data_IF_945370208087
#
_entry.id   IF_945370208087
#
_cell.length_a   1.000
_cell.length_b   1.000
_cell.length_c   1.000
_cell.angle_alpha   90.00
_cell.angle_beta   90.00
_cell.angle_gamma   90.00
#
_symmetry.space_group_name_H-M   'P 1'
#
loop_
_entity.id
_entity.type
_entity.pdbx_description
1 polymer ?
#
# COMPACT_ATOMS: atom_id res chain seq x y z
N UNK A 1 -22.12 -5.19 1.40
CA UNK A 1 -20.69 -4.88 2.10
C UNK A 1 -20.08 -5.21 0.46
N UNK A 2 -18.89 -4.55 -0.53
CA UNK A 2 -18.71 -4.66 -1.63
C UNK A 2 -17.13 -5.65 -1.30
N UNK A 3 -16.68 -6.75 -2.02
CA UNK A 3 -15.59 -7.30 -2.35
C UNK A 3 -14.35 -6.45 -2.06
N UNK A 4 -13.89 -5.32 -1.66
CA UNK A 4 -12.90 -4.20 -1.71
C UNK A 4 -13.24 -4.01 -0.33
N UNK A 5 -14.11 -4.02 -0.09
CA UNK A 5 -14.48 -3.69 1.52
C UNK A 5 -14.28 -4.75 2.36
N UNK A 6 -14.75 -6.17 1.84
CA UNK A 6 -14.06 -7.29 2.57
C UNK A 6 -12.49 -7.71 2.70
N UNK A 7 -12.03 -6.92 1.52
CA UNK A 7 -10.71 -7.56 1.29
C UNK A 7 -9.83 -6.46 2.44
N UNK A 8 -10.38 -4.72 2.72
CA UNK A 8 -9.75 -4.21 3.10
C UNK A 8 -9.85 -4.64 4.84
N UNK A 9 -11.24 -4.76 4.73
CA UNK A 9 -11.41 -5.32 6.73
C UNK A 9 -10.13 -6.38 6.84
N UNK A 10 -10.18 -7.66 6.08
CA UNK A 10 -9.19 -8.97 6.53
C UNK A 10 -7.78 -8.20 6.38
N UNK A 11 -7.54 -7.44 5.33
CA UNK A 11 -5.88 -6.65 5.60
C UNK A 11 -5.80 -6.00 6.83
N UNK A 12 -6.52 -5.10 7.48
CA UNK A 12 -6.93 -4.46 8.47
C UNK A 12 -6.24 -5.40 10.04
N UNK A 13 -7.55 -6.32 10.01
CA UNK A 13 -7.47 -7.21 10.71
C UNK A 13 -5.88 -8.29 11.40
N UNK A 14 -5.71 -8.69 9.86
CA UNK A 14 -4.07 -9.26 10.06
C UNK A 14 -3.10 -8.17 10.17
N UNK A 15 -3.22 -6.56 10.26
CA UNK A 15 -2.51 -6.33 10.45
C UNK A 15 -2.42 -5.52 12.08
N UNK A 16 -3.78 -6.14 12.62
CA UNK A 16 -3.80 -5.77 14.19
C UNK A 16 -4.04 -4.03 14.34
N UNK A 17 -4.76 -3.71 13.28
CA UNK A 17 -4.65 -2.09 13.42
C UNK A 17 -6.34 -1.56 14.30
N UNK A 18 -6.30 -0.72 14.75
CA UNK A 18 -8.08 -0.34 14.82
C UNK A 18 -8.71 -0.03 13.70
N UNK A 19 -10.14 -0.05 13.75
CA UNK A 19 -11.04 -0.07 12.72
C UNK A 19 -12.27 1.21 13.09
N UNK A 20 -11.87 2.39 12.12
CA UNK A 20 -13.10 3.13 12.37
C UNK A 20 -13.87 2.86 10.85
N UNK A 21 -15.16 2.88 11.21
CA UNK A 21 -16.32 2.90 9.96
C UNK A 21 -16.81 4.40 9.80
N UNK A 22 -16.78 4.81 8.74
CA UNK A 22 -17.11 6.09 8.16
C UNK A 22 -18.40 5.17 7.25
N UNK A 23 -19.97 5.60 7.75
CA UNK A 23 -20.51 5.01 6.55
C UNK A 23 -21.17 6.08 5.68
N UNK A 24 -20.21 6.52 4.28
CA UNK A 24 -21.04 7.67 4.13
C UNK A 24 -22.00 7.70 2.68
N UNK A 25 -22.29 8.72 2.06
CA UNK A 25 -23.63 9.12 1.44
C UNK A 25 -24.84 8.97 2.29
N UNK A 26 -25.20 9.84 3.85
CA UNK A 26 -26.09 9.80 4.03
C UNK A 26 -27.61 10.59 4.03
N UNK A 27 -26.85 11.49 2.72
CA UNK A 27 -27.57 12.73 2.01
C UNK A 27 -28.69 11.60 1.03
N UNK A 28 -28.04 10.60 0.57
CA UNK A 28 -28.58 9.93 -0.18
C UNK A 28 -30.41 9.50 0.60
N UNK A 29 -31.29 9.30 -0.10
CA UNK A 29 -32.78 8.86 0.39
C UNK A 29 -32.55 7.16 0.28
N UNK A 30 -31.83 6.75 -0.03
CA UNK A 30 -31.62 5.30 -0.10
C UNK A 30 -30.51 5.10 0.97
N UNK A 31 -30.17 5.87 1.77
CA UNK A 31 -29.16 5.93 2.81
C UNK A 31 -29.68 4.76 3.67
N UNK A 32 -29.21 3.35 4.05
CA UNK A 32 -29.51 2.90 5.44
C UNK A 32 -27.90 2.48 6.20
N UNK A 33 -27.83 3.11 7.21
CA UNK A 33 -27.03 3.29 8.07
C UNK A 33 -26.86 1.60 8.91
N UNK A 34 -28.31 1.13 9.46
CA UNK A 34 -28.51 0.22 10.23
C UNK A 34 -28.59 -0.98 9.30
N UNK A 35 -28.61 -1.18 8.15
CA UNK A 35 -28.29 -2.17 7.08
C UNK A 35 -26.94 -2.38 7.07
N UNK A 36 -25.88 -1.12 7.02
CA UNK A 36 -24.45 -0.91 6.68
C UNK A 36 -24.06 -1.68 8.64
N UNK A 37 -24.19 -1.24 9.14
CA UNK A 37 -24.38 -1.89 10.51
C UNK A 37 -23.96 -3.42 10.85
N UNK A 38 -25.36 -3.98 10.20
CA UNK A 38 -25.48 -5.21 10.36
C UNK A 38 -24.32 -6.25 9.19
N UNK A 39 -24.55 -5.98 7.65
CA UNK A 39 -23.69 -6.48 6.88
C UNK A 39 -22.26 -6.37 7.67
N UNK A 40 -21.96 -5.36 8.58
CA UNK A 40 -20.26 -5.09 8.68
C UNK A 40 -20.23 -5.71 10.17
N UNK A 41 -21.91 -6.22 10.57
CA UNK A 41 -21.31 -7.25 12.01
C UNK A 41 -20.83 -8.73 11.68
N UNK A 42 -21.44 -9.14 10.41
CA UNK A 42 -20.88 -10.82 9.52
C UNK A 42 -19.35 -10.39 9.88
N UNK A 43 -18.96 -9.53 9.79
CA UNK A 43 -16.87 -9.73 9.49
C UNK A 43 -16.55 -9.61 10.98
N UNK A 44 -17.42 -9.20 12.33
CA UNK A 44 -16.73 -8.99 13.18
C UNK A 44 -17.27 -7.54 13.66
N UNK A 45 -17.13 -6.34 12.85
CA UNK A 45 -17.25 -5.26 13.31
C UNK A 45 -18.48 -4.96 13.86
N UNK A 46 -18.64 -5.07 14.92
CA UNK A 46 -19.64 -5.06 15.91
C UNK A 46 -19.82 -3.13 16.61
N UNK A 47 -20.83 -2.54 15.81
CA UNK A 47 -20.85 -1.62 16.57
C UNK A 47 -21.39 -1.30 17.96
N UNK A 48 -20.52 -0.25 18.79
CA UNK A 48 -20.59 0.12 19.99
C UNK A 48 -21.88 0.17 20.68
N UNK A 49 -22.90 0.76 19.97
CA UNK A 49 -24.20 0.57 20.26
C UNK A 49 -24.42 -0.75 20.38
N UNK A 50 -24.41 -1.90 20.33
CA UNK A 50 -24.88 -3.53 19.62
C UNK A 50 -23.64 -4.08 20.80
N UNK A 51 -22.73 -3.53 21.85
CA UNK A 51 -21.70 -4.03 22.79
C UNK A 51 -20.79 -4.45 21.93
N UNK A 52 -20.45 -3.92 21.11
CA UNK A 52 -18.94 -4.24 20.26
C UNK A 52 -17.62 -2.89 20.83
N UNK A 53 -17.20 -3.10 19.89
CA UNK A 53 -15.82 -2.07 20.28
C UNK A 53 -15.58 -1.29 18.73
N UNK A 54 -15.98 -1.58 17.78
CA UNK A 54 -15.99 -0.63 16.37
C UNK A 54 -16.56 0.61 16.50
N UNK A 55 -16.38 1.35 16.68
CA UNK A 55 -16.73 3.32 15.76
C UNK A 55 -17.35 3.50 14.55
N UNK A 56 -18.62 3.59 14.16
CA UNK A 56 -19.44 3.77 13.82
C UNK A 56 -19.48 5.49 13.68
N UNK A 57 -19.08 6.29 12.47
CA UNK A 57 -19.93 7.34 12.15
C UNK A 57 -20.37 7.82 10.72
N UNK A 58 -21.82 8.06 10.95
CA UNK A 58 -22.29 8.73 9.46
C UNK A 58 -22.01 9.45 9.45
N UNK A 59 -21.72 9.68 8.08
CA UNK A 59 -21.30 10.94 6.99
C UNK A 59 -21.85 11.42 5.85
N UNK A 60 -21.00 12.89 5.20
CA UNK A 60 -21.64 12.57 3.83
C UNK A 60 -20.71 13.95 3.74
N UNK A 61 -19.47 13.32 2.99
CA UNK A 61 -19.08 13.69 1.99
C UNK A 61 -18.66 15.05 0.88
N UNK A 62 -20.50 14.80 1.05
CA UNK A 62 -20.86 15.87 -0.22
C UNK A 62 -21.15 17.33 0.56
N UNK A 63 -22.19 17.26 1.54
CA UNK A 63 -22.91 17.66 2.41
C UNK A 63 -21.47 18.37 3.68
N UNK A 64 -20.31 17.04 4.20
CA UNK A 64 -19.62 17.60 5.10
C UNK A 64 -20.69 17.51 6.73
N UNK A 65 -21.07 16.90 6.78
CA UNK A 65 -22.16 16.42 8.00
C UNK A 65 -21.09 15.07 8.20
N UNK A 66 -21.09 15.38 9.63
CA UNK A 66 -20.36 13.70 10.50
C UNK A 66 -18.68 13.96 10.09
N UNK A 67 -18.08 14.81 9.35
CA UNK A 67 -16.65 15.24 8.55
C UNK A 67 -16.28 15.32 9.99
N UNK A 68 -16.30 16.55 11.12
CA UNK A 68 -15.66 17.05 12.37
C UNK A 68 -15.80 15.70 13.58
N UNK A 69 -16.92 14.97 13.32
CA UNK A 69 -17.01 13.92 14.77
C UNK A 69 -16.47 13.00 14.28
N UNK A 70 -16.14 12.15 12.76
CA UNK A 70 -14.96 11.32 12.44
C UNK A 70 -13.73 11.85 12.90
N UNK A 71 -13.18 12.87 12.62
CA UNK A 71 -12.11 13.72 13.02
C UNK A 71 -11.97 13.44 14.27
N UNK A 72 -12.76 13.65 15.43
CA UNK A 72 -12.75 13.48 16.40
C UNK A 72 -12.73 12.39 17.03
N UNK A 73 -13.37 11.05 16.76
CA UNK A 73 -13.29 10.02 16.75
C UNK A 73 -11.74 9.56 16.30
N UNK A 74 -11.13 9.85 15.59
CA UNK A 74 -9.94 9.19 15.09
C UNK A 74 -8.77 9.84 15.69
N UNK A 75 -8.53 11.29 16.72
CA UNK A 75 -7.92 11.94 17.15
C UNK A 75 -8.43 10.72 18.57
N UNK A 76 -9.55 10.94 19.03
CA UNK A 76 -9.40 9.97 20.49
C UNK A 76 -9.26 8.36 20.43
N UNK A 77 -9.94 8.09 19.76
CA UNK A 77 -9.06 6.46 19.13
C UNK A 77 -7.23 6.79 19.03
N UNK A 78 -6.72 7.61 18.33
CA UNK A 78 -5.13 7.99 18.44
C UNK A 78 -4.79 7.84 19.77
N UNK A 79 -5.73 8.95 20.80
CA UNK A 79 -5.11 9.02 22.17
C UNK A 79 -5.07 7.92 23.05
N UNK A 80 -5.92 7.17 23.00
CA UNK A 80 -6.76 6.17 23.44
C UNK A 80 -5.59 4.84 23.71
N UNK A 81 -4.78 4.64 22.25
CA UNK A 81 -3.74 3.88 21.86
C UNK A 81 -2.47 4.37 22.18
N UNK A 82 -2.60 5.51 22.60
CA UNK A 82 -0.96 5.80 23.31
C UNK A 82 0.12 6.01 21.59
N UNK A 83 -0.61 6.02 20.61
CA UNK A 83 0.70 5.98 19.76
C UNK A 83 1.85 6.86 19.61
N UNK A 84 3.00 5.85 19.89
CA UNK A 84 4.03 6.72 20.16
C UNK A 84 5.26 6.37 19.05
N UNK A 85 6.28 7.09 18.69
CA UNK A 85 6.86 7.07 17.71
C UNK A 85 8.42 7.76 18.26
N UNK A 86 9.67 7.31 18.16
CA UNK A 86 10.86 7.97 18.54
C UNK A 86 11.37 8.88 16.81
N UNK A 87 11.23 10.33 17.14
CA UNK A 87 11.66 11.11 15.89
C UNK A 87 13.24 11.29 15.98
N UNK A 88 13.93 11.04 17.20
CA UNK A 88 15.96 10.81 17.08
C UNK A 88 16.12 9.62 17.02
N UNK A 89 15.52 9.10 15.55
CA UNK A 89 16.97 8.19 14.73
C UNK A 89 16.66 8.32 13.40
N UNK A 90 17.27 7.67 12.94
CA UNK A 90 17.17 7.35 11.01
C UNK A 90 15.95 7.16 10.76
N UNK A 91 15.25 7.60 9.94
CA UNK A 91 14.07 7.85 8.73
C UNK A 91 14.15 5.90 8.72
N UNK A 92 12.34 5.79 8.87
CA UNK A 92 12.21 4.34 8.07
C UNK A 92 10.67 4.62 8.18
N UNK A 93 10.02 4.35 7.16
CA UNK A 93 8.84 4.11 6.94
C UNK A 93 8.12 3.43 5.90
N UNK A 94 7.61 3.61 4.58
CA UNK A 94 6.33 2.91 3.79
C UNK A 94 6.59 3.84 2.64
N UNK A 95 6.64 3.42 1.59
CA UNK A 95 6.29 3.86 -0.14
C UNK A 95 4.69 4.12 0.12
N UNK A 96 4.06 4.61 -0.39
CA UNK A 96 2.50 4.85 -0.65
C UNK A 96 2.33 4.53 -1.81
N UNK A 97 3.02 5.33 -2.64
CA UNK A 97 2.74 5.41 -4.10
C UNK A 97 4.15 5.82 -4.49
N UNK A 98 4.60 5.34 -5.86
CA UNK A 98 5.89 6.00 -6.78
C UNK A 98 5.29 6.07 -8.36
N UNK A 99 6.07 6.79 -8.95
CA UNK A 99 6.15 7.05 -10.52
C UNK A 99 7.37 7.88 -10.70
N UNK A 100 7.11 7.54 -12.38
CA UNK A 100 8.42 7.65 -13.34
C UNK A 100 7.90 9.42 -13.94
N UNK A 101 7.89 10.82 -13.15
CA UNK A 101 7.49 12.08 -13.80
C UNK A 101 8.63 11.94 -14.91
N UNK A 102 8.15 12.48 -16.35
CA UNK A 102 9.40 12.76 -17.39
C UNK A 102 9.59 14.38 -17.03
N UNK A 103 9.73 15.04 -16.17
CA UNK A 103 10.34 16.02 -16.30
C UNK A 103 11.30 15.83 -14.64
N UNK A 104 11.00 15.33 -13.86
CA UNK A 104 11.45 14.92 -12.23
C UNK A 104 12.55 14.07 -12.05
N UNK A 105 12.22 12.75 -12.83
CA UNK A 105 12.49 11.37 -12.99
C UNK A 105 11.60 10.89 -12.04
N UNK A 106 12.48 9.56 -11.42
CA UNK A 106 11.32 8.97 -10.15
C UNK A 106 11.13 10.03 -9.19
N UNK A 107 10.07 10.01 -8.72
CA UNK A 107 9.11 10.00 -7.57
C UNK A 107 8.06 9.00 -6.89
N UNK A 108 8.53 9.58 -5.35
CA UNK A 108 7.72 8.83 -4.72
C UNK A 108 7.16 9.35 -3.42
N UNK A 109 5.74 8.76 -2.88
CA UNK A 109 5.42 9.34 -2.02
C UNK A 109 5.80 8.29 -1.02
N UNK A 110 6.05 8.82 0.67
CA UNK A 110 6.59 8.07 1.52
C UNK A 110 5.83 8.50 3.02
N UNK A 111 5.34 7.65 3.36
CA UNK A 111 5.28 7.88 5.09
C UNK A 111 6.03 7.40 5.90
N UNK A 112 6.80 8.25 6.81
CA UNK A 112 7.52 8.34 7.57
C UNK A 112 6.82 7.69 8.80
N UNK A 113 7.70 6.41 9.03
CA UNK A 113 6.83 5.62 10.45
C UNK A 113 7.67 6.06 12.00
N UNK A 114 9.32 6.17 11.27
CA UNK A 114 9.90 6.84 12.73
C UNK A 114 10.97 7.42 12.29
N UNK A 115 11.47 7.48 13.31
CA UNK A 115 13.02 8.92 12.60
C UNK A 115 12.66 9.76 12.22
N UNK A 116 12.91 10.54 11.39
CA UNK A 116 13.15 12.10 10.85
C UNK A 116 14.27 12.07 9.82
N UNK A 117 13.22 12.31 8.15
CA UNK A 117 13.83 12.26 7.02
C UNK A 117 14.26 13.40 6.80
N UNK A 118 15.25 14.10 6.43
CA UNK A 118 15.98 15.27 5.74
C UNK A 118 16.14 14.87 4.52
N UNK A 119 16.30 16.36 3.97
CA UNK A 119 16.73 16.40 2.54
C UNK A 119 18.30 16.30 2.49
N UNK A 120 18.69 15.56 2.05
CA UNK A 120 20.16 15.32 1.84
C UNK A 120 20.70 14.06 2.06
N UNK A 121 19.37 12.96 3.11
CA UNK A 121 19.60 11.57 3.48
C UNK A 121 20.01 10.45 2.41
N UNK A 122 20.36 9.51 2.64
CA UNK A 122 20.60 8.82 1.73
C UNK A 122 19.84 7.61 2.33
N UNK A 123 18.80 7.11 1.22
CA UNK A 123 17.84 6.24 1.48
C UNK A 123 17.61 4.89 0.39
N UNK A 124 17.62 3.97 0.92
CA UNK A 124 17.06 2.67 0.40
C UNK A 124 15.28 1.95 0.29
N UNK A 125 15.21 1.80 -0.45
CA UNK A 125 13.35 1.48 -0.76
C UNK A 125 13.64 -0.03 -1.81
N UNK A 126 13.48 -1.21 -1.10
CA UNK A 126 13.42 -2.16 -1.64
C UNK A 126 15.20 -2.65 -2.90
N UNK A 127 14.67 -2.24 -4.01
CA UNK A 127 15.79 -2.43 -4.88
C UNK A 127 15.78 -1.31 -5.58
N UNK A 128 15.39 -0.48 -4.97
CA UNK A 128 16.14 0.87 -5.67
C UNK A 128 16.91 2.00 -4.01
N UNK A 129 17.82 2.92 -4.56
CA UNK A 129 17.96 3.92 -3.60
C UNK A 129 18.68 4.88 -3.74
N UNK A 130 18.79 6.30 -2.83
CA UNK A 130 19.10 7.25 -3.63
C UNK A 130 19.70 8.00 -2.39
N UNK A 131 19.81 9.78 -2.38
CA UNK A 131 20.20 10.85 -1.71
C UNK A 131 18.97 11.65 -2.11
N UNK A 132 18.07 11.88 -1.27
CA UNK A 132 16.68 12.58 -0.89
C UNK A 132 17.14 14.46 -1.31
N UNK A 133 16.71 14.79 -2.55
CA UNK A 133 17.11 16.17 -3.46
C UNK A 133 16.08 16.96 -2.86
N UNK A 134 14.86 16.50 -2.63
CA UNK A 134 13.89 17.64 -2.05
C UNK A 134 12.54 16.42 -2.07
N UNK A 135 12.22 17.40 -0.96
CA UNK A 135 10.93 16.61 -0.59
C UNK A 135 9.77 18.33 -0.49
N UNK A 136 8.90 17.42 -0.65
CA UNK A 136 7.60 18.05 -0.88
C UNK A 136 6.10 17.50 0.11
N UNK A 137 5.44 18.60 0.58
CA UNK A 137 4.15 18.42 1.54
C UNK A 137 2.61 17.83 0.93
N UNK A 138 1.61 17.72 1.00
CA UNK A 138 0.57 17.32 0.59
C UNK A 138 0.02 18.73 -0.29
N UNK A 139 0.65 19.61 0.08
CA UNK A 139 0.05 21.07 -0.44
C UNK A 139 1.14 21.58 -1.62
N UNK A 140 1.92 20.81 -1.85
CA UNK A 140 3.64 21.20 -2.90
C UNK A 140 4.44 21.98 -2.51
N UNK A 141 4.46 22.56 -0.79
CA UNK A 141 5.60 23.45 -0.34
C UNK A 141 6.61 22.31 -0.62
N UNK A 142 7.71 23.04 -0.60
CA UNK A 142 8.92 22.42 0.08
C UNK A 142 9.29 22.08 1.38
N UNK A 143 9.46 21.10 2.15
CA UNK A 143 9.95 21.22 3.46
C UNK A 143 11.35 20.42 3.81
N UNK A 144 12.01 20.66 4.93
CA UNK A 144 13.48 20.41 4.97
C UNK A 144 13.54 19.19 5.75
N UNK A 145 12.24 18.97 6.18
CA UNK A 145 12.36 17.48 6.89
C UNK A 145 10.98 17.04 7.14
N UNK A 146 10.62 15.37 7.54
CA UNK A 146 9.46 15.23 7.46
C UNK A 146 9.82 14.13 9.08
N UNK A 147 8.94 14.50 9.93
CA UNK A 147 8.46 13.58 11.13
C UNK A 147 8.10 12.26 11.08
N UNK A 148 7.71 11.58 12.05
CA UNK A 148 6.95 10.44 11.82
C UNK A 148 5.56 10.61 12.05
N UNK A 149 4.50 9.99 11.15
CA UNK A 149 3.24 10.10 10.70
C UNK A 149 3.16 11.33 9.55
N UNK A 150 4.30 11.61 8.65
CA UNK A 150 4.11 12.41 8.04
C UNK A 150 4.29 12.24 6.62
N UNK A 151 3.60 12.34 5.78
CA UNK A 151 3.46 12.23 4.37
C UNK A 151 4.31 12.94 3.51
N UNK A 152 5.58 12.71 2.54
CA UNK A 152 5.93 13.40 1.74
C UNK A 152 6.46 12.93 0.36
N UNK A 153 6.46 13.83 -0.52
CA UNK A 153 7.07 13.32 -2.03
C UNK A 153 8.58 13.67 -2.05
N UNK A 154 8.70 12.37 -2.17
CA UNK A 154 10.59 12.68 -2.53
C UNK A 154 11.17 12.84 -3.65
N UNK A 155 11.64 13.35 -4.33
CA UNK A 155 12.68 13.19 -5.72
C UNK A 155 14.30 12.25 -5.33
N UNK A 156 14.79 11.62 -5.85
CA UNK A 156 16.46 11.93 -6.02
C UNK A 156 16.77 9.92 -5.57
N UNK A 157 15.78 9.42 -5.74
CA UNK A 157 15.72 7.70 -6.16
C UNK A 157 16.62 7.14 -7.77
N UNK A 158 17.13 6.56 -7.65
CA UNK A 158 17.55 5.83 -9.33
C UNK A 158 16.82 5.19 -9.72
N UNK A 159 15.73 5.22 -9.29
CA UNK A 159 14.42 4.05 -9.94
C UNK A 159 13.03 4.12 -9.02
N UNK A 160 11.83 3.68 -9.79
CA UNK A 160 10.81 3.79 -9.38
C UNK A 160 10.81 2.47 -8.41
N UNK A 161 10.67 2.57 -6.95
CA UNK A 161 10.47 1.55 -5.68
C UNK A 161 9.13 1.05 -5.67
N UNK A 162 8.45 0.24 -5.60
CA UNK A 162 7.06 -0.71 -5.47
C UNK A 162 6.58 -0.11 -4.23
N UNK A 163 5.31 0.12 -4.80
CA UNK A 163 4.23 0.27 -3.14
C UNK A 163 3.96 -0.80 -2.47
N UNK A 164 4.10 0.19 -1.01
CA UNK A 164 4.25 -1.21 0.03
C UNK A 164 5.57 -1.64 0.63
N UNK A 165 6.80 -0.94 -0.41
CA UNK A 165 8.07 -1.13 0.17
C UNK A 165 8.71 -0.41 1.24
N UNK A 166 9.18 -1.05 2.40
CA UNK A 166 9.89 -0.49 3.20
C UNK A 166 10.89 0.84 2.44
N UNK A 167 11.20 1.70 2.73
CA UNK A 167 12.26 2.92 3.15
C UNK A 167 13.07 2.76 4.88
N UNK A 168 14.58 2.75 4.03
CA UNK A 168 15.32 3.27 5.30
C UNK A 168 16.47 3.97 5.08
N UNK A 169 16.55 5.29 6.04
CA UNK A 169 17.53 6.22 6.13
C UNK A 169 19.13 5.21 6.54
N UNK A 170 20.22 5.58 5.29
CA UNK A 170 21.27 4.89 6.02
C UNK A 170 22.12 6.62 6.16
N UNK A 171 23.77 6.04 6.37
CA UNK A 171 24.55 7.17 6.59
C UNK A 171 25.24 7.56 5.44
N UNK A 172 25.07 6.86 4.75
CA UNK A 172 25.76 7.08 3.47
C UNK A 172 24.99 6.52 2.35
N UNK A 173 25.36 7.11 0.75
CA UNK A 173 24.53 6.18 -0.66
C UNK A 173 25.48 4.91 -0.41
N UNK A 174 26.59 4.77 -0.08
CA UNK A 174 27.26 3.89 -0.45
C UNK A 174 26.45 2.11 0.58
N UNK A 175 26.33 3.12 1.83
CA UNK A 175 25.50 1.58 2.85
C UNK A 175 24.07 1.64 1.88
N UNK A 176 23.20 2.93 1.79
CA UNK A 176 22.16 2.52 0.81
C UNK A 176 22.13 1.88 -0.40
N UNK A 177 22.98 2.14 -1.22
CA UNK A 177 23.33 0.87 -2.39
C UNK A 177 23.27 0.04 -2.39
N UNK A 178 24.52 -0.79 -1.07
CA UNK A 178 24.99 -2.00 -0.75
C UNK A 178 23.35 -2.85 -0.28
N UNK A 179 22.77 -2.02 1.02
CA UNK A 179 20.98 -2.13 0.84
C UNK A 179 20.67 -3.08 -0.09
N UNK A 180 20.67 -1.99 -1.14
CA UNK A 180 19.53 -2.37 -2.46
C UNK A 180 20.19 -3.24 -3.28
N UNK A 181 21.61 -3.30 -3.27
CA UNK A 181 22.09 -4.32 -3.89
C UNK A 181 21.60 -5.90 -3.15
N UNK A 182 21.77 -5.94 -1.92
CA UNK A 182 21.51 -7.38 -0.93
C UNK A 182 20.06 -7.72 -0.96
N UNK A 183 18.87 -6.29 -0.85
CA UNK A 183 17.62 -6.81 -1.48
C UNK A 183 17.32 -7.46 -2.98
N UNK A 184 18.07 -6.82 -3.91
CA UNK A 184 17.59 -7.72 -5.18
C UNK A 184 18.36 -8.99 -5.02
N UNK A 185 19.36 -9.56 -4.67
CA UNK A 185 19.95 -10.74 -4.67
C UNK A 185 19.31 -11.91 -3.86
N UNK A 186 18.51 -11.30 -2.93
CA UNK A 186 17.52 -11.83 -2.12
C UNK A 186 16.26 -12.26 -2.59
N UNK A 187 16.05 -11.12 -3.29
CA UNK A 187 14.34 -11.30 -4.20
C UNK A 187 14.81 -12.10 -5.18
N UNK A 188 16.04 -12.02 -6.00
CA UNK A 188 15.92 -13.33 -7.16
C UNK A 188 16.26 -14.32 -6.37
N UNK A 189 16.58 -14.80 -5.43
CA UNK A 189 17.30 -16.02 -4.76
C UNK A 189 15.90 -16.52 -4.53
N UNK A 190 14.95 -15.61 -3.84
CA UNK A 190 13.38 -16.33 -3.85
C UNK A 190 12.45 -16.29 -4.99
N UNK A 191 12.66 -15.35 -5.99
CA UNK A 191 12.13 -16.08 -6.75
C UNK A 191 12.23 -17.79 -7.44
N UNK A 192 14.18 -17.78 -8.05
CA UNK A 192 14.35 -18.99 -8.09
C UNK A 192 14.07 -20.60 -7.29
N UNK A 193 13.76 -20.35 -5.71
CA UNK A 193 13.30 -20.99 -5.03
C UNK A 193 11.93 -21.25 -5.42
N UNK A 194 10.78 -20.41 -5.15
CA UNK A 194 9.68 -20.78 -5.63
C UNK A 194 9.51 -21.17 -6.93
N UNK A 195 10.23 -20.92 -8.00
CA UNK A 195 10.34 -21.60 -9.37
C UNK A 195 10.58 -23.27 -9.28
N UNK A 196 11.52 -23.41 -8.45
CA UNK A 196 12.29 -24.59 -8.26
C UNK A 196 10.67 -25.51 -7.37
N UNK A 197 10.59 -24.79 -6.29
CA UNK A 197 9.23 -25.39 -5.54
C UNK A 197 8.08 -26.15 -6.38
N UNK A 198 7.61 -24.89 -7.46
CA UNK A 198 6.52 -24.98 -8.59
C UNK A 198 6.69 -25.98 -9.52
N UNK A 199 8.06 -26.02 -9.91
CA UNK A 199 8.50 -27.45 -10.69
C UNK A 199 8.33 -28.58 -10.06
N UNK A 200 7.45 -29.35 -9.85
CA UNK A 200 7.20 -31.03 -9.35
C UNK A 200 7.33 -31.58 -10.69
N UNK A 201 7.57 -32.71 -10.55
CA UNK A 201 7.59 -33.76 -12.08
C UNK A 201 6.22 -34.13 -11.82
N UNK A 202 4.87 -33.81 -10.92
CA UNK A 202 3.76 -34.31 -11.47
C UNK A 202 3.08 -32.78 -11.80
N UNK A 203 3.60 -31.87 -12.00
CA UNK A 203 3.01 -30.51 -12.67
C UNK A 203 4.06 -30.13 -13.78
N UNK A 204 5.28 -30.93 -14.37
CA UNK A 204 5.54 -31.18 -15.31
C UNK A 204 4.67 -32.03 -15.89
N UNK A 205 4.37 -33.38 -15.66
CA UNK A 205 3.26 -34.51 -16.70
C UNK A 205 1.96 -33.67 -16.77
N UNK A 206 1.37 -32.85 -15.75
CA UNK A 206 0.37 -32.14 -15.98
C UNK A 206 0.47 -30.76 -16.92
N UNK A 207 1.57 -30.33 -16.97
CA UNK A 207 1.39 -29.52 -18.06
C UNK A 207 1.79 -30.20 -19.23
N UNK A 208 2.19 -31.39 -19.54
CA UNK A 208 2.40 -32.08 -20.99
C UNK A 208 1.53 -32.39 -21.29
N UNK A 209 0.13 -32.65 -20.24
CA UNK A 209 -1.01 -33.55 -20.36
C UNK A 209 -1.89 -32.45 -20.58
N UNK A 210 -1.80 -31.40 -20.23
CA UNK A 210 -2.98 -29.98 -20.50
C UNK A 210 -2.18 -29.24 -22.04
N UNK A 211 -1.43 -29.65 -22.89
CA UNK A 211 -0.48 -29.49 -24.15
C UNK A 211 -1.03 -28.51 -24.93
N UNK A 212 -2.03 -27.93 -24.85
CA UNK A 212 -2.56 -26.75 -25.67
C UNK A 212 -3.12 -25.58 -25.23
N UNK A 213 -3.11 -24.96 -23.37
CA UNK A 213 -3.49 -23.96 -23.20
C UNK A 213 -2.43 -22.80 -24.39
N UNK A 214 -3.34 -21.72 -24.96
CA UNK A 214 -2.95 -20.66 -25.49
C UNK A 214 -2.58 -19.59 -25.22
N UNK A 215 -1.42 -19.48 -24.80
CA UNK A 215 -0.76 -17.98 -23.88
C UNK A 215 -1.46 -16.59 -24.75
N UNK A 216 -1.63 -15.58 -23.73
CA UNK A 216 -2.35 -14.57 -24.33
C UNK A 216 -1.10 -13.28 -23.60
N UNK A 217 0.19 -12.99 -24.34
CA UNK A 217 1.38 -12.48 -23.64
C UNK A 217 0.47 -10.75 -23.73
N UNK A 218 0.73 -10.33 -22.26
CA UNK A 218 -0.18 -8.57 -22.44
C UNK A 218 1.08 -7.66 -22.30
N UNK A 219 1.22 -6.63 -22.26
CA UNK A 219 2.08 -5.20 -21.78
C UNK A 219 1.01 -4.39 -21.49
N UNK A 220 1.12 -4.74 -19.90
CA UNK A 220 0.25 -3.23 -19.21
C UNK A 220 0.84 -1.81 -18.78
N UNK A 221 0.56 -0.84 -19.07
CA UNK A 221 1.32 0.10 -18.86
C UNK A 221 0.26 1.49 -18.39
N UNK A 222 0.57 2.15 -17.08
CA UNK A 222 -0.34 2.58 -16.16
C UNK A 222 0.59 4.04 -15.77
N UNK A 223 0.14 5.26 -15.38
CA UNK A 223 0.75 6.54 -14.75
C UNK A 223 1.52 5.61 -13.19
N UNK A 224 0.66 5.07 -12.62
CA UNK A 224 1.19 4.71 -11.40
C UNK A 224 1.54 3.30 -11.20
N UNK A 225 2.60 3.02 -10.47
CA UNK A 225 2.87 1.53 -10.46
C UNK A 225 1.18 0.95 -9.59
N UNK A 226 0.82 1.29 -8.73
CA UNK A 226 -0.49 0.73 -7.86
C UNK A 226 -1.23 0.38 -9.17
N UNK A 227 -1.76 1.01 -10.18
CA UNK A 227 -2.77 0.61 -11.06
C UNK A 227 -2.62 -0.17 -11.94
N UNK A 228 -0.86 -0.53 -12.35
CA UNK A 228 0.04 -1.17 -13.06
C UNK A 228 -0.57 -2.74 -12.67
N UNK A 229 -0.39 -2.50 -11.29
CA UNK A 229 -0.61 -4.32 -10.56
C UNK A 229 -1.87 -4.69 -10.28
N UNK A 230 -2.85 -3.84 -10.25
CA UNK A 230 -4.49 -4.20 -10.10
C UNK A 230 -5.03 -4.37 -11.41
N UNK A 231 -4.19 -3.88 -12.35
CA UNK A 231 -4.29 -4.72 -13.73
C UNK A 231 -4.64 -5.89 -14.11
N UNK A 232 -2.94 -5.91 -13.98
CA UNK A 232 -2.93 -7.12 -13.90
C UNK A 232 -2.79 -8.46 -13.33
N UNK A 233 -3.50 -8.02 -12.01
CA UNK A 233 -4.28 -9.12 -10.98
C UNK A 233 -5.43 -9.30 -11.74
N UNK A 234 -6.07 -8.29 -12.20
CA UNK A 234 -7.27 -8.65 -12.79
C UNK A 234 -7.37 -9.38 -14.14
N UNK A 235 -6.45 -9.40 -14.72
CA UNK A 235 -6.13 -9.24 -16.16
C UNK A 235 -5.84 -11.18 -16.17
N UNK A 236 -5.07 -11.39 -14.77
CA UNK A 236 -4.74 -12.72 -14.85
C UNK A 236 -5.87 -13.12 -14.15
N UNK A 237 -6.90 -13.11 -13.36
CA UNK A 237 -7.87 -13.69 -13.53
C UNK A 237 -8.60 -14.00 -14.01
N UNK A 238 -8.73 -13.37 -15.66
CA UNK A 238 -9.72 -13.99 -16.36
C UNK A 238 -9.62 -15.28 -17.14
N UNK A 239 -7.71 -15.32 -16.94
CA UNK A 239 -7.34 -16.95 -17.88
C UNK A 239 -8.34 -17.80 -17.63
N UNK A 240 -8.39 -18.70 -18.41
CA UNK A 240 -9.43 -19.92 -18.46
C UNK A 240 -8.36 -21.05 -19.07
N UNK A 241 -9.43 -22.57 -18.96
CA UNK A 241 -8.96 -23.45 -19.37
C UNK A 241 -8.13 -24.02 -21.03
N UNK A 242 -8.14 -22.70 -21.96
CA UNK A 242 -7.99 -22.90 -23.06
C UNK A 242 -6.90 -21.56 -23.22
N UNK A 243 -7.23 -20.74 -22.80
CA UNK A 243 -6.76 -19.03 -22.75
C UNK A 243 -5.67 -19.00 -21.35
N UNK A 244 -4.51 -18.89 -21.45
CA UNK A 244 -3.73 -18.40 -20.12
C UNK A 244 -3.45 -16.74 -20.76
N UNK A 245 -3.57 -15.93 -19.61
CA UNK A 245 -3.19 -14.41 -19.27
C UNK A 245 -2.32 -13.96 -18.86
N UNK A 246 -0.83 -13.76 -19.63
CA UNK A 246 0.58 -13.72 -19.26
C UNK A 246 0.68 -12.06 -19.49
N UNK A 247 1.22 -11.52 -18.31
CA UNK A 247 1.28 -9.99 -18.42
C UNK A 247 2.67 -10.23 -18.07
N UNK A 248 3.17 -9.58 -19.22
CA UNK A 248 4.63 -9.64 -19.62
C UNK A 248 5.40 -8.48 -18.94
N UNK A 249 4.97 -7.68 -18.64
CA UNK A 249 5.27 -6.14 -18.50
C UNK A 249 4.02 -5.07 -17.85
#
# INVERSE_FOLDING_TARGET
VMPQTVEAINHAKAAGVEIIVAVNKIDKPSANVERVKQELSEYELIPEDWGGSTVFVPVSAHTKEGIPELLEMILLTAEVKELKANPNRRARGLVIEAQLDKGRGPVATVLVQKGTLKVGDAIAAGCCYGKVRAMMDDKGNRVKEAGPSTPVEILGLNDVPNAGEVFIAHQNEKEARSFAETFIAESKNKLIEDTKAKLSLDDLFSQIKAGNVKELPIIVKADVQGSVEAVKQSLTKLSNEEVGVKVIH
#
